data_IF_868647193180
#
_entry.id   IF_868647193180
#
_cell.length_a   1.000
_cell.length_b   1.000
_cell.length_c   1.000
_cell.angle_alpha   90.00
_cell.angle_beta   90.00
_cell.angle_gamma   90.00
#
_symmetry.space_group_name_H-M   'P 1'
#
loop_
_entity.id
_entity.type
_entity.pdbx_description
1 polymer ?
#
# COMPACT_ATOMS: atom_id res chain seq x y z
N UNK A 1 -1.27 -6.36 -11.82
CA UNK A 1 -1.25 -6.19 -10.32
C UNK A 1 -0.57 -6.03 -9.55
N UNK A 2 0.43 -5.25 -8.63
CA UNK A 2 1.59 -4.67 -8.00
C UNK A 2 1.02 -5.63 -6.66
N UNK A 3 1.05 -6.84 -6.16
CA UNK A 3 0.78 -7.23 -5.41
C UNK A 3 1.24 -6.54 -4.27
N UNK A 4 0.87 -6.32 -2.92
CA UNK A 4 1.49 -5.65 -1.89
C UNK A 4 2.06 -6.56 -0.69
N UNK A 5 2.74 -7.24 -0.66
CA UNK A 5 3.12 -8.26 0.26
C UNK A 5 2.84 -7.53 1.76
N UNK A 6 2.19 -9.18 2.49
CA UNK A 6 1.85 -9.25 3.50
C UNK A 6 2.24 -8.55 5.32
N UNK A 7 3.49 -8.95 4.40
CA UNK A 7 4.77 -8.42 5.79
C UNK A 7 4.90 -6.98 5.48
N UNK A 8 4.39 -6.05 4.47
CA UNK A 8 4.88 -4.60 4.46
C UNK A 8 4.58 -3.92 5.36
N UNK A 9 3.09 -3.76 5.99
CA UNK A 9 3.03 -2.81 7.03
C UNK A 9 3.32 -3.39 8.29
N UNK A 10 3.69 -5.06 8.95
CA UNK A 10 4.31 -5.11 9.56
C UNK A 10 5.58 -4.61 9.91
N UNK A 11 6.37 -5.36 8.86
CA UNK A 11 7.87 -5.03 8.94
C UNK A 11 7.93 -3.35 8.84
N UNK A 12 6.94 -2.19 8.66
CA UNK A 12 7.19 -0.63 8.66
C UNK A 12 7.03 -0.30 10.23
N UNK A 13 5.74 -1.61 11.12
CA UNK A 13 5.79 -1.29 12.41
C UNK A 13 6.53 -1.88 13.50
N UNK A 14 7.85 -2.77 13.14
CA UNK A 14 8.51 -2.98 13.56
C UNK A 14 10.03 -2.74 13.86
N UNK A 15 9.75 -1.28 12.88
CA UNK A 15 11.13 -0.23 13.26
C UNK A 15 11.07 -0.05 14.56
N UNK A 16 12.12 0.08 15.01
CA UNK A 16 12.54 0.31 16.58
C UNK A 16 12.38 2.33 16.64
N UNK A 17 11.80 2.49 16.39
CA UNK A 17 11.48 4.76 15.90
C UNK A 17 9.65 5.03 16.18
N UNK A 18 10.11 6.17 16.35
CA UNK A 18 8.80 6.47 17.03
C UNK A 18 7.85 7.41 15.53
N UNK A 19 6.82 5.77 15.43
CA UNK A 19 5.95 6.31 14.35
C UNK A 19 4.74 6.17 14.27
N UNK A 20 4.03 7.17 13.51
CA UNK A 20 2.71 6.87 13.34
C UNK A 20 2.04 6.66 12.01
N UNK A 21 1.15 5.36 11.90
CA UNK A 21 0.53 5.11 10.40
C UNK A 21 -1.14 4.95 10.76
N UNK A 22 -1.49 5.88 9.41
CA UNK A 22 -2.71 5.58 9.12
C UNK A 22 -2.90 4.96 7.63
N UNK A 23 -4.57 4.27 7.84
CA UNK A 23 -4.30 3.76 6.41
C UNK A 23 -6.26 3.61 6.32
N UNK A 24 -6.35 4.59 5.60
CA UNK A 24 -7.62 5.14 5.09
C UNK A 24 -8.09 4.25 4.40
N UNK A 25 -9.36 3.57 4.35
CA UNK A 25 -10.02 2.87 3.20
C UNK A 25 -11.56 3.72 2.85
N UNK A 26 -11.58 3.84 1.33
CA UNK A 26 -12.65 3.84 1.29
C UNK A 26 -13.76 3.27 -0.15
N UNK A 27 -14.57 3.12 0.70
CA UNK A 27 -15.34 1.90 -0.63
C UNK A 27 -15.83 2.41 -1.74
N UNK A 28 -15.70 1.68 -2.46
CA UNK A 28 -16.94 2.49 -4.20
C UNK A 28 -17.57 1.67 -4.05
N UNK A 29 -18.92 2.07 -4.39
CA UNK A 29 -20.10 1.45 -5.05
C UNK A 29 -19.80 0.69 -6.17
N UNK A 30 -20.07 -0.78 -6.40
CA UNK A 30 -19.74 -1.45 -7.50
C UNK A 30 -20.02 -0.95 -8.76
N UNK A 31 -21.02 -0.22 -9.05
CA UNK A 31 -21.95 0.02 -10.04
C UNK A 31 -20.87 1.20 -10.37
N UNK A 32 -20.57 2.19 -9.72
CA UNK A 32 -19.53 2.89 -10.06
C UNK A 32 -18.05 2.74 -10.36
N UNK A 33 -17.67 1.71 -9.77
CA UNK A 33 -16.47 1.26 -9.93
C UNK A 33 -16.42 0.71 -11.28
N UNK A 34 -17.46 0.29 -11.58
CA UNK A 34 -17.08 -0.52 -12.56
C UNK A 34 -17.26 0.04 -14.12
N UNK A 35 -18.45 1.56 -13.94
CA UNK A 35 -18.36 2.38 -15.23
C UNK A 35 -16.63 3.20 -15.26
N UNK A 36 -16.22 3.58 -14.06
CA UNK A 36 -15.01 4.13 -13.93
C UNK A 36 -13.81 3.16 -14.71
N UNK A 37 -13.91 1.87 -14.10
CA UNK A 37 -13.09 1.14 -15.03
C UNK A 37 -13.22 0.66 -16.80
N UNK A 38 -14.30 0.75 -16.86
CA UNK A 38 -14.73 0.37 -17.97
C UNK A 38 -14.69 2.00 -18.81
N UNK A 39 -14.68 2.96 -18.05
CA UNK A 39 -14.31 4.74 -18.99
C UNK A 39 -12.54 4.37 -19.10
N UNK A 40 -11.66 3.47 -17.79
CA UNK A 40 -10.03 3.81 -18.20
C UNK A 40 -9.87 2.77 -19.02
N UNK A 41 -10.95 1.40 -19.28
CA UNK A 41 -10.51 0.88 -20.44
C UNK A 41 -10.53 1.25 -22.20
N UNK A 42 -11.52 1.94 -21.80
CA UNK A 42 -11.74 2.94 -23.41
C UNK A 42 -10.54 3.18 -23.77
N UNK A 43 -10.48 4.21 -22.42
CA UNK A 43 -9.48 5.60 -22.54
C UNK A 43 -8.02 4.52 -23.41
N UNK A 44 -7.50 3.44 -22.31
CA UNK A 44 -5.90 3.02 -22.07
C UNK A 44 -6.02 2.17 -24.19
N UNK A 45 -7.93 1.52 -24.44
CA UNK A 45 -7.82 1.06 -26.22
C UNK A 45 -7.95 2.39 -26.75
N UNK A 46 -8.04 3.55 -26.59
CA UNK A 46 -8.16 4.47 -27.77
C UNK A 46 -6.99 4.96 -27.43
N UNK A 47 -5.94 4.93 -26.79
CA UNK A 47 -4.73 4.78 -26.60
C UNK A 47 -3.87 4.48 -27.41
N UNK A 48 -3.95 3.09 -27.35
CA UNK A 48 -3.41 2.34 -27.91
C UNK A 48 -3.80 2.17 -29.80
N UNK A 49 -5.33 2.21 -30.00
CA UNK A 49 -5.67 2.31 -31.43
C UNK A 49 -4.77 3.46 -32.30
N UNK A 50 -5.15 5.05 -31.70
CA UNK A 50 -3.91 5.90 -31.69
C UNK A 50 -2.98 6.00 -31.74
N UNK A 51 -1.83 5.88 -31.10
CA UNK A 51 -1.12 4.84 -31.29
C UNK A 51 -0.42 3.93 -31.92
N UNK A 52 -1.13 2.96 -32.54
CA UNK A 52 -1.19 1.83 -34.21
C UNK A 52 -1.02 2.79 -35.08
N UNK A 53 -2.56 3.75 -35.54
CA UNK A 53 -2.51 4.69 -36.38
C UNK A 53 -1.14 5.50 -36.87
N UNK A 54 -0.47 6.19 -35.61
CA UNK A 54 0.25 7.18 -36.00
C UNK A 54 1.21 6.55 -36.09
N UNK A 55 1.83 5.10 -36.10
CA UNK A 55 2.62 4.40 -36.65
C UNK A 55 2.75 3.87 -38.13
N UNK A 56 1.78 3.47 -38.19
CA UNK A 56 0.91 2.87 -40.09
C UNK A 56 0.87 4.19 -40.42
N UNK A 57 0.99 5.61 -40.39
CA UNK A 57 1.03 6.46 -41.17
C UNK A 57 2.55 7.05 -41.12
N UNK A 58 3.64 6.50 -40.12
CA UNK A 58 4.89 6.55 -40.71
C UNK A 58 5.24 5.49 -41.12
N UNK A 59 4.76 4.66 -41.86
CA UNK A 59 5.25 3.12 -42.76
C UNK A 59 5.47 2.35 -41.38
N UNK A 60 5.72 2.25 -40.50
CA UNK A 60 6.50 1.45 -39.48
C UNK A 60 4.97 0.58 -38.99
N UNK A 61 4.73 -0.62 -39.89
CA UNK A 61 3.80 -1.20 -39.69
C UNK A 61 4.11 -2.99 -38.76
N UNK A 62 5.39 -2.96 -38.00
CA UNK A 62 6.09 -3.99 -37.59
C UNK A 62 5.88 -3.14 -35.70
N UNK A 63 5.60 -2.49 -35.89
CA UNK A 63 6.02 -1.54 -34.18
C UNK A 63 5.25 -2.40 -33.40
N UNK A 64 5.31 -2.73 -32.29
CA UNK A 64 5.01 -3.53 -31.50
C UNK A 64 4.35 -2.11 -30.15
N UNK A 65 3.32 -2.91 -30.01
CA UNK A 65 2.77 -1.77 -28.80
C UNK A 65 3.67 -1.20 -27.94
N UNK A 66 3.81 -0.41 -26.95
CA UNK A 66 4.87 0.09 -25.91
C UNK A 66 4.19 -1.04 -24.33
N UNK A 67 5.16 -1.40 -23.88
CA UNK A 67 5.19 -2.26 -22.75
C UNK A 67 4.21 -1.78 -21.80
N UNK A 68 4.07 -0.61 -21.54
CA UNK A 68 3.85 0.53 -20.58
C UNK A 68 1.83 0.45 -20.60
N UNK A 69 1.71 0.58 -22.50
CA UNK A 69 0.96 0.40 -22.99
C UNK A 69 -0.41 -0.58 -22.50
N UNK A 70 0.55 -1.80 -22.98
CA UNK A 70 -0.50 -2.72 -22.64
C UNK A 70 0.28 -3.75 -21.33
N UNK A 71 0.86 -3.36 -20.58
CA UNK A 71 0.57 -3.33 -19.27
C UNK A 71 -0.71 -2.90 -18.05
N UNK A 72 -0.94 -1.53 -18.91
CA UNK A 72 -2.02 -0.90 -18.31
C UNK A 72 -3.21 -1.45 -19.03
N UNK A 73 -3.18 -2.05 -20.26
CA UNK A 73 -4.60 -2.21 -20.54
C UNK A 73 -4.68 -3.58 -20.06
N UNK A 74 -3.90 -4.82 -19.80
CA UNK A 74 -4.16 -5.89 -19.21
C UNK A 74 -4.26 -5.50 -17.72
N UNK A 75 -3.80 -4.78 -17.15
CA UNK A 75 -4.18 -4.19 -15.29
C UNK A 75 -5.58 -4.22 -15.38
N UNK A 76 -5.84 -3.48 -16.28
CA UNK A 76 -7.41 -2.38 -16.21
C UNK A 76 -8.65 -3.45 -16.68
N UNK A 77 -8.18 -4.45 -17.39
CA UNK A 77 -8.78 -5.75 -17.92
C UNK A 77 -8.90 -6.71 -16.73
N UNK A 78 -7.95 -7.14 -16.05
CA UNK A 78 -8.01 -7.95 -14.86
C UNK A 78 -8.34 -7.41 -13.72
N UNK A 79 -8.68 -5.83 -13.20
CA UNK A 79 -9.46 -5.37 -12.26
C UNK A 79 -10.41 -5.23 -12.72
N UNK A 80 -11.28 -5.55 -13.96
CA UNK A 80 -12.99 -5.45 -14.06
C UNK A 80 -12.92 -7.02 -14.02
N UNK A 81 -12.58 -7.77 -14.49
CA UNK A 81 -12.44 -9.10 -14.55
C UNK A 81 -12.70 -9.51 -12.81
N UNK A 82 -11.88 -9.21 -11.96
CA UNK A 82 -12.29 -9.30 -10.69
C UNK A 82 -12.96 -8.91 -10.07
N UNK A 83 -13.83 -7.28 -10.63
CA UNK A 83 -15.22 -6.87 -9.91
C UNK A 83 -16.34 -7.46 -10.30
N UNK A 84 -16.05 -8.22 -11.79
CA UNK A 84 -17.19 -8.64 -12.18
C UNK A 84 -17.54 -10.27 -11.86
N UNK A 85 -16.33 -10.73 -11.74
CA UNK A 85 -16.72 -12.24 -11.89
C UNK A 85 -16.16 -13.10 -10.39
N UNK A 86 -15.30 -12.26 -9.70
CA UNK A 86 -14.77 -13.03 -8.56
C UNK A 86 -15.25 -12.39 -6.91
N UNK A 87 -15.96 -11.59 -7.11
CA UNK A 87 -16.99 -10.99 -6.17
C UNK A 87 -15.83 -9.53 -5.50
N UNK A 88 -14.73 -9.47 -6.25
CA UNK A 88 -14.12 -8.33 -5.43
C UNK A 88 -14.80 -7.14 -5.60
N UNK A 89 -14.29 -6.28 -4.30
CA UNK A 89 -14.53 -4.95 -4.18
C UNK A 89 -13.50 -3.79 -4.65
N UNK A 90 -13.63 -3.07 -5.44
CA UNK A 90 -13.06 -1.46 -5.57
C UNK A 90 -13.27 -0.45 -4.33
N UNK A 91 -11.78 0.14 -3.92
CA UNK A 91 -11.27 0.60 -2.73
C UNK A 91 -10.40 1.72 -2.93
N UNK A 92 -10.77 2.94 -2.99
CA UNK A 92 -9.46 3.79 -2.11
C UNK A 92 -8.96 3.53 -1.27
N UNK A 93 -7.58 3.60 -1.37
CA UNK A 93 -6.95 3.40 0.11
C UNK A 93 -5.65 4.59 -0.42
N UNK A 94 -5.08 4.68 0.89
CA UNK A 94 -4.20 6.04 1.48
C UNK A 94 -3.81 5.74 2.44
N UNK A 95 -2.38 5.15 2.71
CA UNK A 95 -1.27 4.74 3.61
C UNK A 95 -0.30 6.13 3.86
N UNK A 96 -0.58 6.62 4.97
CA UNK A 96 0.15 7.78 5.58
C UNK A 96 1.02 7.32 7.05
N UNK A 97 2.03 8.35 6.86
CA UNK A 97 3.07 7.90 8.05
C UNK A 97 4.03 9.12 8.11
N UNK A 98 3.50 9.36 9.60
CA UNK A 98 4.55 10.64 10.64
C UNK A 98 5.69 9.80 11.33
N UNK A 99 6.64 10.14 11.54
CA UNK A 99 7.91 9.78 12.09
C UNK A 99 8.85 10.95 12.86
N UNK A 100 9.01 10.72 14.08
CA UNK A 100 9.35 11.30 14.96
C UNK A 100 10.93 11.39 15.17
N UNK A 101 12.05 12.39 15.49
CA UNK A 101 13.48 12.46 15.71
C UNK A 101 13.64 13.45 16.38
N UNK A 102 14.63 13.44 17.44
CA UNK A 102 15.35 14.11 18.35
C UNK A 102 16.16 15.15 17.63
N UNK A 103 16.86 14.47 16.32
CA UNK A 103 17.71 15.57 15.27
C UNK A 103 17.28 15.40 14.01
N UNK A 104 17.96 16.26 13.40
CA UNK A 104 17.62 16.05 12.18
C UNK A 104 18.32 15.41 10.96
N UNK A 105 19.69 14.72 11.95
CA UNK A 105 20.68 13.68 11.25
C UNK A 105 19.96 12.67 11.02
N UNK A 106 19.00 12.52 12.44
CA UNK A 106 18.49 11.00 12.99
C UNK A 106 17.41 10.57 11.74
N UNK A 107 16.70 12.15 11.97
CA UNK A 107 15.16 11.93 11.01
C UNK A 107 15.79 11.27 9.46
N UNK A 108 16.79 12.43 8.81
CA UNK A 108 17.22 11.85 7.98
C UNK A 108 17.61 10.57 7.55
N UNK A 109 18.44 9.87 8.62
CA UNK A 109 18.77 8.68 8.24
C UNK A 109 17.40 7.41 8.28
N UNK A 110 16.41 7.77 9.41
CA UNK A 110 14.91 7.27 9.64
C UNK A 110 14.38 7.05 8.17
N UNK A 111 14.15 8.87 7.92
CA UNK A 111 13.56 8.70 6.16
C UNK A 111 14.15 7.97 5.41
N UNK A 112 15.52 7.11 4.88
CA UNK A 112 16.05 6.47 4.06
C UNK A 112 16.01 5.41 4.50
N UNK A 113 15.59 4.61 6.21
CA UNK A 113 15.49 3.69 6.27
C UNK A 113 14.29 3.26 5.99
N UNK A 114 12.60 3.88 6.08
CA UNK A 114 11.56 3.97 5.78
C UNK A 114 11.39 3.25 4.33
N UNK A 115 12.06 4.34 3.32
CA UNK A 115 12.08 4.17 1.95
C UNK A 115 12.90 3.06 0.81
N UNK A 116 13.87 2.54 1.94
CA UNK A 116 14.55 1.04 1.71
C UNK A 116 13.14 -0.45 2.46
N UNK A 117 12.53 -0.33 3.05
CA UNK A 117 11.70 -0.59 3.82
C UNK A 117 10.31 -0.87 2.56
N UNK A 118 10.03 0.47 2.24
CA UNK A 118 9.08 0.67 1.46
C UNK A 118 9.65 0.38 0.22
N UNK A 119 10.53 0.53 -0.55
CA UNK A 119 11.40 -0.44 -2.01
C UNK A 119 11.28 -2.10 -1.76
N UNK A 120 11.88 -2.46 -0.41
CA UNK A 120 11.76 -4.03 -0.90
C UNK A 120 10.87 -4.67 -1.03
N UNK A 121 9.20 -3.86 -0.65
CA UNK A 121 7.94 -4.64 -1.12
C UNK A 121 7.78 -3.57 -2.31
N UNK A 122 8.41 -3.44 -3.40
CA UNK A 122 8.18 -2.88 -4.43
C UNK A 122 7.07 -1.45 -4.46
N UNK A 123 6.52 -1.00 -2.68
CA UNK A 123 6.04 0.61 -2.51
C UNK A 123 7.24 1.55 -2.68
N UNK A 124 6.48 2.52 -2.75
CA UNK A 124 6.90 4.11 -3.21
C UNK A 124 6.85 5.10 -1.66
N UNK A 125 7.51 5.45 -0.90
CA UNK A 125 7.00 6.76 -0.37
C UNK A 125 7.14 7.72 -0.59
N UNK A 126 6.27 8.60 -0.65
CA UNK A 126 6.73 10.07 -1.14
C UNK A 126 6.74 11.09 0.21
N UNK A 127 7.69 12.39 0.51
CA UNK A 127 7.95 13.06 1.23
C UNK A 127 6.99 14.35 1.24
N UNK A 128 5.67 14.21 2.02
CA UNK A 128 4.61 15.45 2.23
C UNK A 128 5.45 16.47 2.10
N UNK A 129 6.00 17.40 0.95
CA UNK A 129 6.53 18.90 0.75
C UNK A 129 5.36 20.01 1.01
N UNK A 130 5.50 20.53 1.87
CA UNK A 130 4.25 21.93 2.39
C UNK A 130 3.21 21.27 2.59
N UNK A 131 3.07 20.33 2.57
CA UNK A 131 1.81 19.12 3.33
C UNK A 131 1.57 18.41 4.54
N UNK A 132 3.15 18.90 5.18
CA UNK A 132 3.06 18.39 6.73
C UNK A 132 2.31 18.42 8.08
N UNK A 133 1.18 19.26 8.16
CA UNK A 133 0.37 19.41 8.89
C UNK A 133 -0.79 18.90 8.03
N UNK A 134 -0.85 18.65 7.43
CA UNK A 134 -2.18 18.08 6.58
C UNK A 134 -2.00 16.56 6.33
N UNK A 135 -0.44 15.68 6.44
CA UNK A 135 0.02 14.29 6.75
C UNK A 135 -0.24 14.41 8.56
N UNK A 136 0.12 15.17 9.16
CA UNK A 136 -0.38 14.90 10.79
C UNK A 136 -1.77 15.07 11.17
N UNK A 137 -2.56 15.77 10.77
CA UNK A 137 -4.08 15.66 10.88
C UNK A 137 -4.79 14.44 10.41
N UNK A 138 -4.03 13.86 9.21
CA UNK A 138 -4.58 12.50 8.53
C UNK A 138 -4.00 11.53 9.25
N UNK A 139 -3.18 11.39 10.29
CA UNK A 139 -2.50 10.53 10.85
C UNK A 139 -3.35 10.51 12.20
N UNK A 140 -3.57 11.46 12.83
CA UNK A 140 -4.17 12.02 13.92
C UNK A 140 -5.39 10.56 14.06
N UNK A 141 -6.30 10.70 15.47
CA UNK A 141 -7.19 9.64 15.13
C UNK A 141 -9.11 10.61 14.90
N UNK A 142 -8.53 11.48 14.60
CA UNK A 142 -9.84 12.60 14.47
C UNK A 142 -10.30 12.32 13.26
N UNK A 143 -10.18 11.52 12.30
CA UNK A 143 -10.96 10.82 10.93
C UNK A 143 -10.64 11.70 10.02
N UNK A 144 -9.82 12.47 9.78
CA UNK A 144 -9.85 13.87 9.28
C UNK A 144 -8.88 13.03 7.95
N UNK A 145 -9.16 13.26 6.92
CA UNK A 145 -8.17 13.10 5.58
C UNK A 145 -7.98 14.16 4.68
N UNK A 146 -6.99 14.98 5.11
CA UNK A 146 -6.78 15.69 4.25
C UNK A 146 -5.48 15.33 3.09
N UNK A 147 -4.99 14.54 2.90
CA UNK A 147 -4.26 14.18 1.83
C UNK A 147 -4.67 13.35 0.67
N UNK A 148 -4.71 13.75 -0.76
CA UNK A 148 -5.72 13.36 -1.48
C UNK A 148 -4.89 12.04 -2.24
N UNK A 149 -3.75 11.31 -2.22
CA UNK A 149 -2.70 10.87 -2.71
C UNK A 149 -3.65 9.09 -2.65
N UNK A 150 -4.96 9.12 -3.21
CA UNK A 150 -5.57 7.87 -3.09
C UNK A 150 -4.77 6.91 -4.07
N UNK A 151 -5.02 5.72 -4.02
CA UNK A 151 -4.54 3.90 -4.99
C UNK A 151 -5.81 2.98 -4.87
N UNK A 152 -6.13 3.13 -6.40
CA UNK A 152 -7.02 1.84 -6.14
C UNK A 152 -6.66 0.61 -5.67
N UNK A 153 -7.25 0.23 -5.13
CA UNK A 153 -7.51 -1.05 -4.03
C UNK A 153 -8.23 -2.19 -4.40
N UNK A 154 -7.81 -3.55 -4.97
CA UNK A 154 -8.78 -4.88 -4.71
C UNK A 154 -9.46 -4.91 -3.16
N UNK A 155 -10.07 -5.57 -2.94
CA UNK A 155 -10.83 -6.23 -1.46
C UNK A 155 -9.65 -7.13 -0.93
N UNK A 156 -8.79 -7.95 -1.73
CA UNK A 156 -7.70 -8.57 -1.69
C UNK A 156 -6.44 -7.95 -1.23
N UNK A 157 -6.55 -6.91 -2.34
CA UNK A 157 -4.94 -5.82 -1.94
C UNK A 157 -5.61 -5.30 -0.85
N UNK A 158 -6.70 -5.08 -0.37
CA UNK A 158 -6.73 -3.87 0.90
C UNK A 158 -6.56 -5.25 2.32
N UNK A 159 -6.86 -6.13 2.15
CA UNK A 159 -6.54 -7.24 3.30
C UNK A 159 -5.48 -7.40 3.83
N UNK A 160 -4.34 -7.35 2.91
CA UNK A 160 -3.13 -7.38 2.91
C UNK A 160 -2.86 -6.70 3.13
N UNK A 161 -3.01 -5.59 3.81
CA UNK A 161 -2.78 -4.32 4.53
C UNK A 161 -2.98 -4.29 6.28
N UNK A 162 -4.08 -5.42 6.31
CA UNK A 162 -4.20 -5.53 8.00
C UNK A 162 -3.16 -6.03 8.65
N UNK A 163 -2.13 -5.52 9.49
CA UNK A 163 -1.26 -6.53 9.79
C UNK A 163 -1.37 -7.42 11.18
N UNK A 164 -1.57 -8.64 10.67
CA UNK A 164 -2.50 -9.96 11.07
C UNK A 164 -0.82 -10.08 11.79
N UNK A 165 -0.52 -10.01 12.97
CA UNK A 165 0.49 -10.54 13.38
C UNK A 165 0.43 -11.59 15.12
N UNK A 166 0.91 -12.47 14.63
CA UNK A 166 0.94 -13.22 16.29
C UNK A 166 1.98 -12.39 16.98
N UNK A 167 1.42 -12.15 18.35
CA UNK A 167 2.16 -11.15 19.31
C UNK A 167 3.21 -11.89 19.71
N UNK A 168 5.04 -11.98 19.65
CA UNK A 168 5.81 -12.83 20.67
C UNK A 168 6.36 -12.07 21.42
N UNK A 169 6.31 -12.90 22.30
CA UNK A 169 7.12 -12.12 23.88
C UNK A 169 7.91 -13.08 24.33
N UNK A 170 9.63 -12.92 23.66
CA UNK A 170 10.65 -13.90 24.39
C UNK A 170 11.74 -12.77 24.76
N UNK A 171 11.73 -12.19 26.21
CA UNK A 171 12.39 -11.43 27.36
C UNK A 171 13.95 -12.27 27.77
N UNK A 172 14.44 -11.82 27.73
CA UNK A 172 16.16 -12.59 28.33
C UNK A 172 15.45 -12.73 29.81
N UNK A 173 15.77 -13.47 30.51
CA UNK A 173 15.35 -13.97 32.32
C UNK A 173 13.87 -13.82 32.43
N UNK A 174 12.87 -13.95 31.74
CA UNK A 174 11.72 -14.31 31.72
C UNK A 174 11.14 -15.41 32.09
N UNK A 175 9.65 -15.56 33.09
CA UNK A 175 9.15 -16.70 33.08
C UNK A 175 8.84 -16.84 32.67
N UNK A 176 8.31 -18.54 31.89
CA UNK A 176 7.16 -19.21 31.16
C UNK A 176 5.93 -19.09 31.30
N UNK A 177 4.85 -18.11 30.64
CA UNK A 177 4.07 -18.12 30.48
C UNK A 177 2.85 -19.26 30.04
N UNK A 178 3.39 -19.96 28.53
CA UNK A 178 3.09 -20.43 27.93
C UNK A 178 2.92 -20.63 26.47
N UNK A 179 2.26 -21.18 25.87
CA UNK A 179 2.63 -20.73 24.06
C UNK A 179 1.66 -20.02 23.84
N UNK A 180 2.26 -19.46 22.48
CA UNK A 180 1.31 -18.67 21.60
C UNK A 180 0.18 -19.48 20.83
N UNK A 181 -0.95 -19.15 20.80
CA UNK A 181 -2.09 -19.76 20.61
C UNK A 181 -2.27 -20.15 19.02
N UNK A 182 -1.62 -19.01 18.25
CA UNK A 182 -1.12 -18.99 16.62
C UNK A 182 -0.20 -19.37 16.29
N UNK A 183 0.91 -18.51 16.94
CA UNK A 183 2.34 -19.39 16.36
C UNK A 183 3.14 -20.32 17.07
N UNK A 184 2.51 -20.65 18.22
CA UNK A 184 2.96 -22.14 19.05
C UNK A 184 4.24 -21.68 20.03
N UNK A 185 4.62 -20.59 19.36
CA UNK A 185 5.87 -20.58 19.95
C UNK A 185 5.58 -20.04 21.87
N UNK A 186 6.71 -20.44 22.39
CA UNK A 186 6.80 -19.97 23.69
C UNK A 186 6.52 -18.43 24.43
N UNK A 187 5.88 -17.99 25.35
CA UNK A 187 5.83 -16.47 25.54
C UNK A 187 6.50 -16.52 27.08
N UNK A 188 7.43 -15.88 26.81
CA UNK A 188 8.45 -15.48 28.13
C UNK A 188 8.70 -14.29 28.38
N UNK A 189 8.23 -13.90 29.69
CA UNK A 189 7.97 -12.17 30.00
C UNK A 189 9.11 -11.95 31.27
N UNK A 190 9.38 -10.80 31.26
CA UNK A 190 9.83 -10.49 32.62
C UNK A 190 8.89 -9.48 33.23
N UNK A 191 8.18 -10.17 34.40
CA UNK A 191 7.30 -8.81 35.51
C UNK A 191 7.96 -7.17 35.35
N UNK A 192 9.10 -7.65 35.84
CA UNK A 192 9.92 -6.27 36.03
C UNK A 192 9.61 -5.07 35.02
N UNK A 193 10.18 -5.63 33.99
CA UNK A 193 10.01 -4.49 32.19
C UNK A 193 8.57 -4.51 32.18
N UNK A 194 7.21 -4.92 32.58
CA UNK A 194 6.05 -4.64 32.36
C UNK A 194 5.39 -3.53 33.44
N UNK A 195 5.85 -2.94 34.37
CA UNK A 195 5.89 -1.69 35.36
C UNK A 195 6.52 -0.84 35.02
#
# INVERSE_FOLDING_TARGET
ASYIKDSFVSELCDLDRDLMLSIDILPVPTDEAARQLQSTLLGVETNVANWQRRQNANNNFTATVPYDMELQRKETKEMLDDLTTRDQRMMFGLLTLVHLADSKQQLDSDTETLYSTARKHLCQLSTLRWQQKDGLDTVLPYGLRKIQALRTLTTESTAVLIPFRAQEIMQPNGLYYGQNAVSKNMIVADRRLLL
#
